data_IF_008406823219
#
_entry.id   IF_008406823219
#
_cell.length_a   1.000
_cell.length_b   1.000
_cell.length_c   1.000
_cell.angle_alpha   90.00
_cell.angle_beta   90.00
_cell.angle_gamma   90.00
#
_symmetry.space_group_name_H-M   'P 1'
#
loop_
_entity.id
_entity.type
_entity.pdbx_description
1 polymer ?
#
# COMPACT_ATOMS: atom_id res chain seq x y z
N UNK A 1 -25.09 11.37 41.06
CA UNK A 1 -25.03 12.12 39.44
C UNK A 1 -23.68 11.72 39.57
N UNK A 2 -23.22 10.55 37.87
CA UNK A 2 -22.09 10.68 38.15
C UNK A 2 -21.86 10.44 36.06
N UNK A 3 -21.03 11.39 35.14
CA UNK A 3 -21.13 11.85 34.05
C UNK A 3 -20.03 10.57 33.31
N UNK A 4 -20.96 9.73 31.93
CA UNK A 4 -20.34 8.87 31.60
C UNK A 4 -19.74 9.89 30.16
N UNK A 5 -18.89 10.38 30.40
CA UNK A 5 -17.88 11.03 29.37
C UNK A 5 -17.38 10.41 28.36
N UNK A 6 -18.26 10.31 27.09
CA UNK A 6 -17.87 9.21 25.58
C UNK A 6 -17.14 10.12 24.67
N UNK A 7 -15.80 9.88 25.22
CA UNK A 7 -14.77 9.88 24.12
C UNK A 7 -14.58 9.42 23.10
N UNK A 8 -15.16 10.24 22.03
CA UNK A 8 -15.59 9.19 20.36
C UNK A 8 -14.33 9.69 19.74
N UNK A 9 -13.19 8.40 19.81
CA UNK A 9 -12.04 8.49 18.94
C UNK A 9 -12.23 8.77 17.99
N UNK A 10 -11.92 9.59 16.88
CA UNK A 10 -11.74 9.76 16.26
C UNK A 10 -10.82 9.18 15.05
N UNK A 11 -11.06 8.24 13.86
CA UNK A 11 -10.18 7.97 12.92
C UNK A 11 -9.88 9.08 11.92
N UNK A 12 -8.59 9.40 12.30
CA UNK A 12 -8.22 9.69 10.61
C UNK A 12 -7.47 8.92 9.62
N UNK A 13 -8.02 9.61 8.36
CA UNK A 13 -7.79 8.15 7.60
C UNK A 13 -6.65 9.13 6.05
N UNK A 14 -5.52 8.29 5.74
CA UNK A 14 -5.08 8.91 4.79
C UNK A 14 -5.12 8.12 3.81
N UNK A 15 -5.54 8.67 2.61
CA UNK A 15 -6.25 8.01 1.56
C UNK A 15 -5.04 8.12 0.52
N UNK A 16 -4.47 7.10 0.02
CA UNK A 16 -3.69 6.35 -0.59
C UNK A 16 -4.03 6.08 -1.99
N UNK A 17 -4.70 7.15 -2.82
CA UNK A 17 -5.27 6.84 -3.97
C UNK A 17 -3.88 6.16 -5.75
N UNK A 18 -4.35 5.24 -5.43
CA UNK A 18 -3.58 4.42 -6.64
C UNK A 18 -3.83 4.96 -8.10
N UNK A 19 -3.10 5.92 -8.70
CA UNK A 19 -3.76 6.22 -10.15
C UNK A 19 -2.45 5.60 -11.20
N UNK A 20 -3.50 4.64 -11.91
CA UNK A 20 -2.66 3.73 -13.02
C UNK A 20 -2.30 4.46 -14.25
N UNK A 21 -0.67 4.18 -14.68
CA UNK A 21 -0.66 4.83 -15.80
C UNK A 21 -0.35 3.53 -17.18
N UNK A 22 -1.26 4.19 -17.90
CA UNK A 22 -0.90 3.83 -18.93
C UNK A 22 -0.48 4.10 -19.98
N UNK A 23 0.85 3.48 -20.46
CA UNK A 23 1.55 4.14 -21.69
C UNK A 23 0.77 3.07 -22.98
N UNK A 24 0.83 4.19 -24.08
CA UNK A 24 0.47 3.60 -25.33
C UNK A 24 0.55 4.52 -25.96
N UNK A 25 1.52 4.65 -27.24
CA UNK A 25 1.77 5.55 -28.59
C UNK A 25 1.23 5.11 -30.07
N UNK A 26 0.21 5.72 -30.77
CA UNK A 26 0.36 5.60 -32.14
C UNK A 26 -0.26 4.40 -32.85
N UNK A 27 -0.46 4.06 -34.14
CA UNK A 27 -0.90 4.95 -35.41
C UNK A 27 -2.23 5.30 -35.85
N UNK A 28 -1.81 6.37 -36.59
CA UNK A 28 -2.76 6.72 -37.40
C UNK A 28 -4.64 6.53 -37.67
N UNK A 29 -5.19 6.98 -37.76
CA UNK A 29 -5.60 7.86 -38.55
C UNK A 29 -6.83 7.59 -39.63
N UNK A 30 -7.93 8.08 -40.31
CA UNK A 30 -9.07 9.19 -40.08
C UNK A 30 -10.03 9.22 -39.54
N UNK A 31 -11.56 10.38 -39.96
CA UNK A 31 -11.53 11.20 -40.44
C UNK A 31 -13.13 12.21 -39.55
N UNK A 32 -13.02 13.18 -39.62
CA UNK A 32 -13.83 14.23 -39.57
C UNK A 32 -15.43 14.13 -39.14
N UNK A 33 -15.91 14.13 -38.06
CA UNK A 33 -16.54 15.78 -38.51
C UNK A 33 -16.88 16.19 -37.17
N UNK A 34 -17.18 17.95 -37.03
CA UNK A 34 -17.15 18.95 -36.60
C UNK A 34 -17.82 18.83 -35.18
N UNK A 35 -17.43 19.45 -33.79
CA UNK A 35 -18.07 20.32 -32.66
C UNK A 35 -17.01 21.05 -32.41
N UNK A 36 -16.83 22.19 -31.99
CA UNK A 36 -15.86 23.07 -31.91
C UNK A 36 -16.00 23.31 -29.86
N UNK A 37 -15.18 23.18 -29.40
CA UNK A 37 -15.89 23.84 -27.27
C UNK A 37 -14.05 24.26 -27.19
N UNK A 38 -14.47 25.35 -26.76
CA UNK A 38 -12.72 25.76 -26.83
C UNK A 38 -12.26 25.30 -25.22
N UNK A 39 -11.16 24.47 -25.41
CA UNK A 39 -11.14 23.60 -23.68
C UNK A 39 -9.31 23.96 -23.53
N UNK A 40 -9.32 25.15 -22.79
CA UNK A 40 -8.16 25.91 -23.12
C UNK A 40 -6.51 25.12 -22.54
N UNK A 41 -5.64 25.07 -23.13
CA UNK A 41 -4.61 24.57 -22.97
C UNK A 41 -4.47 23.51 -22.14
N UNK A 42 -4.19 22.24 -22.22
CA UNK A 42 -3.97 21.22 -20.74
C UNK A 42 -3.15 21.64 -19.67
N UNK A 43 -3.26 21.75 -18.65
CA UNK A 43 -2.79 21.70 -17.29
C UNK A 43 -1.47 21.13 -17.16
N UNK A 44 -0.65 20.30 -17.93
CA UNK A 44 -0.11 19.77 -18.03
C UNK A 44 1.40 20.09 -17.11
N UNK A 45 1.43 20.22 -16.31
CA UNK A 45 2.16 20.97 -15.08
C UNK A 45 2.63 20.10 -13.55
N UNK A 46 3.56 19.55 -13.95
CA UNK A 46 4.15 18.94 -12.61
C UNK A 46 4.60 19.64 -12.02
N UNK A 47 3.96 20.38 -11.01
CA UNK A 47 4.63 21.00 -9.81
C UNK A 47 6.01 21.23 -10.06
N UNK A 48 6.24 22.89 -10.90
CA UNK A 48 7.59 23.06 -10.56
C UNK A 48 8.71 23.25 -9.32
N UNK A 49 8.11 22.89 -8.12
CA UNK A 49 8.86 22.51 -7.03
C UNK A 49 8.90 20.71 -7.17
N UNK A 50 7.79 19.70 -7.12
CA UNK A 50 8.58 18.98 -7.37
C UNK A 50 9.25 18.51 -8.28
N UNK A 51 9.48 18.87 -9.16
CA UNK A 51 10.02 18.72 -10.74
C UNK A 51 11.91 19.26 -10.10
N UNK A 52 11.38 20.65 -9.74
CA UNK A 52 13.00 20.91 -9.13
C UNK A 52 13.26 20.09 -7.93
N UNK A 53 12.62 19.51 -7.07
CA UNK A 53 12.92 18.35 -6.32
C UNK A 53 13.42 16.97 -6.56
N UNK A 54 12.76 16.73 -7.58
CA UNK A 54 13.25 15.33 -8.26
C UNK A 54 14.65 15.60 -9.22
N UNK A 55 14.42 16.71 -10.01
CA UNK A 55 15.86 17.37 -10.47
C UNK A 55 17.09 17.86 -9.43
N UNK A 56 16.84 18.47 -8.50
CA UNK A 56 17.97 18.88 -7.34
C UNK A 56 18.35 17.50 -6.81
N UNK A 57 17.36 16.47 -6.30
CA UNK A 57 17.82 15.32 -6.55
C UNK A 57 19.12 14.29 -7.44
N UNK A 58 18.79 14.24 -8.59
CA UNK A 58 19.43 14.43 -9.73
C UNK A 58 20.59 14.91 -9.90
N UNK A 59 20.73 15.79 -9.77
CA UNK A 59 21.64 16.76 -9.97
C UNK A 59 23.33 16.67 -9.51
N UNK A 60 22.55 16.23 -8.10
CA UNK A 60 23.39 16.00 -6.79
C UNK A 60 24.42 14.57 -7.01
N UNK A 61 24.12 13.61 -7.91
CA UNK A 61 25.04 12.74 -8.40
C UNK A 61 25.96 13.33 -9.84
N UNK A 62 26.06 14.49 -10.05
CA UNK A 62 27.13 14.98 -11.14
C UNK A 62 28.48 15.68 -11.30
N UNK A 63 29.36 14.68 -10.08
CA UNK A 63 31.01 15.11 -9.97
C UNK A 63 31.50 14.80 -9.36
N UNK A 64 32.47 13.63 -9.27
CA UNK A 64 33.53 13.37 -8.29
C UNK A 64 34.40 12.42 -7.44
N UNK A 65 32.50 12.21 -7.56
CA UNK A 65 32.99 10.77 -6.09
C UNK A 65 32.00 9.96 -6.11
N UNK A 66 32.39 8.90 -5.74
CA UNK A 66 31.48 7.19 -5.95
C UNK A 66 30.71 7.15 -4.32
N UNK A 67 29.75 7.83 -4.45
CA UNK A 67 29.14 7.77 -3.09
C UNK A 67 27.77 6.90 -4.02
N UNK A 68 27.55 6.11 -3.05
CA UNK A 68 26.55 4.57 -3.45
C UNK A 68 25.26 5.57 -3.24
N UNK A 69 24.33 5.08 -4.45
CA UNK A 69 22.95 6.28 -4.85
C UNK A 69 22.46 5.70 -3.77
N UNK A 70 21.27 6.21 -2.77
CA UNK A 70 21.06 5.43 -2.12
C UNK A 70 19.36 5.47 -2.23
N UNK A 71 19.10 6.21 -3.38
CA UNK A 71 17.69 5.96 -4.27
C UNK A 71 17.42 4.64 -5.26
N UNK A 72 16.46 4.27 -5.81
CA UNK A 72 16.14 2.87 -6.63
C UNK A 72 17.14 3.23 -7.72
N UNK A 73 17.66 1.94 -8.09
CA UNK A 73 18.53 1.96 -9.13
C UNK A 73 17.89 2.13 -10.65
N UNK A 74 18.23 3.25 -11.62
CA UNK A 74 17.20 3.54 -12.96
C UNK A 74 17.17 2.73 -13.73
N UNK A 75 17.84 1.42 -13.99
CA UNK A 75 17.58 0.44 -14.46
C UNK A 75 15.87 -0.50 -13.76
N UNK A 76 15.94 -0.15 -12.40
CA UNK A 76 14.72 -0.90 -11.95
C UNK A 76 15.57 -2.24 -11.33
N UNK A 77 16.23 -3.07 -11.68
CA UNK A 77 17.00 -3.85 -11.64
C UNK A 77 18.30 -3.60 -10.71
N UNK A 78 18.49 -4.23 -9.40
CA UNK A 78 19.53 -4.52 -8.85
C UNK A 78 20.82 -5.10 -9.05
N UNK A 79 22.00 -4.67 -9.07
CA UNK A 79 23.09 -5.62 -9.64
C UNK A 79 23.21 -6.87 -8.20
N UNK A 80 23.77 -7.95 -8.64
CA UNK A 80 23.79 -9.12 -7.16
C UNK A 80 24.41 -8.78 -5.96
N UNK A 81 23.54 -9.06 -4.87
CA UNK A 81 23.52 -8.86 -3.55
C UNK A 81 23.43 -7.26 -3.27
N UNK A 82 23.23 -6.17 -3.86
CA UNK A 82 23.21 -4.38 -4.01
C UNK A 82 22.15 -4.83 -2.72
N UNK A 83 20.73 -5.05 -3.57
CA UNK A 83 19.31 -5.43 -2.64
C UNK A 83 19.65 -5.58 -1.26
N UNK A 84 20.38 -6.55 -1.18
CA UNK A 84 21.32 -6.95 0.49
C UNK A 84 22.00 -6.13 1.21
N UNK A 85 22.94 -4.97 0.75
CA UNK A 85 23.49 -3.79 1.29
C UNK A 85 22.15 -2.75 1.73
N UNK A 86 21.55 -2.93 1.00
CA UNK A 86 20.67 -1.39 1.10
C UNK A 86 19.65 -1.49 2.57
N UNK A 87 18.97 -3.32 2.16
CA UNK A 87 18.00 -3.75 3.12
C UNK A 87 17.64 -5.21 3.38
N UNK A 88 18.51 -5.43 4.02
CA UNK A 88 18.57 -7.29 3.78
C UNK A 88 17.36 -7.93 4.29
N UNK A 89 17.26 -8.82 3.37
CA UNK A 89 16.22 -10.03 3.65
C UNK A 89 15.69 -10.39 5.15
N UNK A 90 14.64 -10.04 5.31
CA UNK A 90 14.02 -9.76 6.72
C UNK A 90 14.23 -8.65 7.92
N UNK A 91 14.84 -7.99 7.25
CA UNK A 91 15.06 -6.51 8.13
C UNK A 91 13.72 -5.71 8.30
N UNK A 92 14.17 -5.06 9.01
CA UNK A 92 12.76 -3.57 9.42
C UNK A 92 12.44 -2.97 8.14
N UNK A 93 11.09 -2.76 7.84
CA UNK A 93 11.36 -1.65 6.82
C UNK A 93 11.71 -0.23 7.49
N UNK A 94 12.23 0.89 6.73
CA UNK A 94 12.84 2.08 6.75
C UNK A 94 11.80 3.16 6.20
N UNK A 95 11.95 4.14 7.34
CA UNK A 95 11.25 5.35 6.93
C UNK A 95 12.22 6.37 6.64
N UNK A 96 12.62 7.45 5.65
CA UNK A 96 13.71 8.68 5.63
C UNK A 96 12.68 9.87 5.53
N UNK A 97 12.88 10.62 6.68
CA UNK A 97 11.72 11.74 6.55
C UNK A 97 12.64 12.90 5.85
N UNK A 98 11.77 13.33 5.14
CA UNK A 98 12.71 14.50 3.91
C UNK A 98 11.89 16.16 4.11
N UNK A 99 10.84 16.23 5.06
CA UNK A 99 9.94 17.00 5.51
C UNK A 99 9.11 16.82 6.77
N UNK A 100 9.18 17.52 8.04
CA UNK A 100 8.44 17.47 8.82
C UNK A 100 6.79 17.52 9.25
N UNK A 101 6.63 18.73 8.17
CA UNK A 101 5.26 19.11 7.59
C UNK A 101 4.89 20.76 8.75
N UNK A 102 3.95 21.27 8.52
CA UNK A 102 2.98 22.45 9.00
C UNK A 102 1.97 22.02 9.56
N UNK A 103 1.62 22.91 10.86
CA UNK A 103 0.41 22.38 11.91
C UNK A 103 0.67 21.96 12.79
N UNK A 104 -0.43 21.16 12.61
CA UNK A 104 -0.33 20.38 13.88
C UNK A 104 0.29 18.81 13.70
N UNK A 105 1.30 18.62 14.50
CA UNK A 105 2.25 17.29 14.30
C UNK A 105 1.47 15.86 15.25
N UNK A 106 1.33 14.40 14.32
CA UNK A 106 0.44 13.56 15.04
C UNK A 106 1.56 12.46 15.02
N UNK A 107 1.89 11.39 15.74
CA UNK A 107 2.30 9.91 15.63
C UNK A 107 1.27 9.39 14.63
N UNK A 108 1.97 8.88 13.26
CA UNK A 108 1.22 8.34 12.42
C UNK A 108 0.32 6.58 12.87
N UNK A 109 1.93 5.79 13.32
CA UNK A 109 1.95 4.60 13.68
C UNK A 109 0.66 4.45 15.14
N UNK A 110 1.02 5.40 16.28
CA UNK A 110 -0.28 5.16 17.46
C UNK A 110 -1.53 5.53 16.79
N UNK A 111 -1.50 6.78 15.67
CA UNK A 111 -3.15 7.16 15.10
C UNK A 111 -3.54 5.44 14.38
N UNK A 112 -3.14 5.11 13.77
CA UNK A 112 -3.58 4.26 12.14
C UNK A 112 -3.57 2.52 12.86
N UNK A 113 -2.32 2.09 14.07
CA UNK A 113 -2.28 0.67 14.58
C UNK A 113 -2.48 1.34 15.70
N UNK A 114 -3.19 1.22 16.40
CA UNK A 114 -3.68 1.06 18.14
C UNK A 114 -4.27 -0.52 18.30
N UNK A 115 -3.87 -1.12 18.97
CA UNK A 115 -3.92 -2.39 19.25
C UNK A 115 -5.47 -2.07 20.17
N UNK A 116 -6.03 -3.34 19.35
CA UNK A 116 -7.21 -3.41 19.47
C UNK A 116 -8.40 -3.00 18.39
N UNK A 117 -7.83 -1.83 17.68
CA UNK A 117 -8.76 -1.08 16.41
C UNK A 117 -8.82 -1.91 15.36
N UNK A 118 -10.35 -1.96 15.10
CA UNK A 118 -10.94 -2.98 13.97
C UNK A 118 -11.64 -1.99 13.06
N UNK A 119 -11.86 -2.41 12.00
CA UNK A 119 -12.25 -1.78 11.09
C UNK A 119 -12.93 -3.21 10.04
N UNK A 120 -14.00 -2.27 8.97
CA UNK A 120 -14.32 -3.41 7.81
C UNK A 120 -14.21 -2.35 6.42
N UNK A 121 -13.31 -2.82 5.40
CA UNK A 121 -13.59 -1.83 4.11
C UNK A 121 -14.17 -3.15 3.31
N UNK A 122 -14.73 -2.79 1.92
CA UNK A 122 -14.88 -3.15 0.49
C UNK A 122 -13.59 -2.70 -0.19
N UNK A 123 -13.29 -3.55 -1.10
CA UNK A 123 -12.79 -3.65 -1.80
C UNK A 123 -12.86 -4.30 -3.19
N UNK A 124 -13.40 -4.06 -4.01
CA UNK A 124 -13.41 -4.92 -5.44
C UNK A 124 -12.26 -5.06 -5.97
N UNK A 125 -12.16 -6.02 -6.34
CA UNK A 125 -10.89 -6.42 -7.38
C UNK A 125 -11.85 -6.87 -8.95
N UNK A 126 -10.91 -6.32 -9.91
CA UNK A 126 -11.06 -6.67 -11.09
C UNK A 126 -10.03 -7.36 -12.08
N UNK A 127 -10.51 -9.10 -12.31
CA UNK A 127 -9.18 -9.26 -12.86
C UNK A 127 -9.50 -9.84 -14.16
N UNK A 128 -9.00 -9.62 -15.51
CA UNK A 128 -9.56 -10.77 -16.73
C UNK A 128 -8.84 -11.60 -16.96
N UNK A 129 -8.90 -12.71 -17.31
CA UNK A 129 -8.58 -14.21 -17.49
C UNK A 129 -7.69 -14.32 -18.93
N UNK A 130 -8.56 -13.17 -19.99
CA UNK A 130 -7.53 -13.27 -21.49
C UNK A 130 -8.44 -12.15 -21.78
N UNK A 131 -7.42 -11.41 -22.92
CA UNK A 131 -7.45 -9.97 -22.99
C UNK A 131 -9.13 -9.83 -24.24
N UNK A 132 -9.41 -11.30 -24.26
CA UNK A 132 -11.11 -10.92 -25.12
C UNK A 132 -12.22 -11.69 -24.46
N UNK A 133 -11.64 -11.85 -22.74
CA UNK A 133 -13.05 -12.18 -22.22
C UNK A 133 -12.89 -10.57 -20.87
N UNK A 134 -14.40 -10.69 -20.96
CA UNK A 134 -14.03 -9.14 -20.06
C UNK A 134 -14.02 -9.76 -18.83
N UNK A 135 -13.65 -8.16 -18.03
CA UNK A 135 -13.05 -8.42 -16.79
C UNK A 135 -14.03 -8.94 -16.00
N UNK A 136 -13.65 -9.94 -14.72
CA UNK A 136 -14.63 -10.12 -13.97
C UNK A 136 -14.07 -9.39 -12.27
N UNK A 137 -15.31 -8.61 -12.29
CA UNK A 137 -15.27 -8.15 -10.66
C UNK A 137 -16.05 -9.05 -9.25
N UNK A 138 -14.88 -9.00 -8.33
CA UNK A 138 -14.89 -9.57 -7.03
C UNK A 138 -14.82 -8.63 -5.66
N UNK A 139 -16.26 -8.89 -5.27
CA UNK A 139 -16.32 -7.26 -4.10
C UNK A 139 -16.04 -8.28 -2.94
N UNK A 140 -14.58 -8.11 -2.01
CA UNK A 140 -14.66 -8.25 -1.29
C UNK A 140 -15.28 -6.93 0.58
N UNK A 141 -15.47 -7.73 1.48
CA UNK A 141 -15.81 -7.35 2.41
C UNK A 141 -14.47 -8.00 3.52
N UNK A 142 -13.57 -7.00 3.81
CA UNK A 142 -12.13 -6.89 4.34
C UNK A 142 -12.32 -6.80 5.69
N UNK A 143 -12.55 -7.38 6.66
CA UNK A 143 -12.14 -6.99 8.66
C UNK A 143 -10.77 -6.96 8.47
N UNK A 144 -10.40 -5.94 8.87
CA UNK A 144 -8.85 -5.75 10.18
C UNK A 144 -9.12 -5.50 11.04
N UNK A 145 -8.20 -6.68 12.33
CA UNK A 145 -8.34 -6.10 13.54
C UNK A 145 -6.66 -6.27 14.14
N UNK A 146 -6.16 -4.55 14.41
CA UNK A 146 -4.69 -4.65 15.07
C UNK A 146 -5.05 -5.18 16.33
N UNK A 147 -4.11 -6.67 16.86
CA UNK A 147 -3.42 -7.36 17.63
C UNK A 147 -2.56 -7.55 18.09
N UNK A 148 -2.07 -7.60 19.19
CA UNK A 148 -0.58 -8.42 19.50
C UNK A 148 -0.67 -9.79 19.51
N UNK A 149 0.98 -9.99 18.56
CA UNK A 149 1.35 -11.68 18.64
C UNK A 149 1.03 -12.32 19.56
N UNK A 150 0.71 -13.60 18.87
CA UNK A 150 -0.36 -15.05 20.24
C UNK A 150 0.95 -15.73 20.62
N UNK A 151 2.74 -15.09 20.54
CA UNK A 151 3.77 -16.25 20.38
C UNK A 151 4.37 -15.95 21.97
N UNK A 152 4.80 -16.76 22.91
CA UNK A 152 5.35 -16.80 23.97
C UNK A 152 6.47 -16.65 24.03
N UNK A 153 7.64 -16.06 24.90
CA UNK A 153 8.90 -16.12 25.16
C UNK A 153 9.43 -15.54 24.00
N UNK A 154 9.45 -14.23 23.90
CA UNK A 154 10.62 -13.17 23.57
C UNK A 154 10.54 -11.68 23.88
N UNK A 155 11.42 -10.77 24.43
CA UNK A 155 11.18 -9.83 24.78
C UNK A 155 10.93 -8.92 23.60
N UNK A 156 11.73 -9.19 22.30
CA UNK A 156 10.87 -8.08 21.27
C UNK A 156 10.31 -8.36 20.98
N UNK A 157 9.21 -9.71 20.88
CA UNK A 157 8.10 -9.92 20.46
C UNK A 157 6.70 -8.68 21.13
N UNK A 158 6.88 -8.66 22.78
CA UNK A 158 6.18 -7.50 22.86
C UNK A 158 5.92 -5.75 22.95
N UNK A 159 6.41 -5.80 21.51
CA UNK A 159 6.05 -4.79 21.39
C UNK A 159 5.98 -4.75 19.73
N UNK A 160 5.89 -5.64 19.23
CA UNK A 160 5.15 -6.58 17.50
C UNK A 160 3.69 -5.95 17.84
N UNK A 161 3.10 -5.73 16.73
CA UNK A 161 1.39 -6.06 16.32
C UNK A 161 1.65 -6.46 15.31
N UNK A 162 0.29 -7.36 15.33
CA UNK A 162 -0.19 -8.02 13.89
C UNK A 162 -1.84 -7.24 13.48
N UNK A 163 -1.27 -6.70 11.96
CA UNK A 163 -2.56 -6.56 11.15
C UNK A 163 -2.83 -8.10 10.85
N UNK A 164 -4.07 -8.14 11.39
CA UNK A 164 -4.94 -9.50 10.97
C UNK A 164 -5.86 -8.59 10.10
N UNK A 165 -6.29 -9.77 8.86
CA UNK A 165 -7.49 -9.28 7.76
C UNK A 165 -7.72 -10.75 7.30
N UNK A 166 -9.53 -10.62 7.71
CA UNK A 166 -10.08 -11.40 7.48
C UNK A 166 -11.09 -11.62 5.99
N UNK A 167 -11.29 -12.28 5.42
CA UNK A 167 -12.56 -11.87 3.90
C UNK A 167 -13.79 -12.90 4.98
N UNK A 168 -14.37 -11.28 5.61
CA UNK A 168 -15.78 -11.44 6.40
C UNK A 168 -16.80 -11.81 4.96
N UNK A 169 -16.78 -11.34 3.82
CA UNK A 169 -17.53 -11.04 2.70
C UNK A 169 -16.82 -11.57 1.53
N UNK A 170 -17.43 -12.64 0.46
CA UNK A 170 -17.07 -12.37 -1.04
C UNK A 170 -18.50 -12.33 -1.62
N UNK A 171 -18.87 -10.84 -2.77
CA UNK A 171 -20.14 -10.94 -3.32
C UNK A 171 -19.34 -10.85 -4.81
N UNK A 172 -20.32 -11.44 -5.60
CA UNK A 172 -19.88 -11.57 -7.40
C UNK A 172 -20.48 -11.17 -8.47
N UNK A 173 -20.53 -10.55 -9.29
CA UNK A 173 -21.68 -10.42 -10.44
C UNK A 173 -22.21 -11.54 -10.46
N UNK A 174 -23.42 -10.87 -11.17
CA UNK A 174 -24.63 -12.37 -11.63
C UNK A 174 -24.20 -12.96 -12.73
N UNK A 175 -23.03 -12.51 -13.56
CA UNK A 175 -22.64 -13.19 -14.80
C UNK A 175 -21.72 -14.47 -13.91
N UNK A 176 -21.05 -14.40 -13.12
CA UNK A 176 -20.28 -15.41 -12.61
C UNK A 176 -20.82 -16.39 -11.69
N UNK A 177 -20.99 -17.81 -12.49
CA UNK A 177 -21.51 -18.90 -12.37
C UNK A 177 -20.85 -20.16 -12.04
N UNK A 178 -21.46 -20.95 -12.02
CA UNK A 178 -20.85 -22.40 -12.31
C UNK A 178 -19.92 -22.89 -10.78
N UNK A 179 -19.00 -23.63 -11.09
CA UNK A 179 -17.60 -23.85 -10.16
C UNK A 179 -17.05 -22.67 -9.93
N UNK A 180 -16.62 -21.73 -10.69
CA UNK A 180 -15.88 -20.58 -10.28
C UNK A 180 -16.52 -19.65 -9.05
N UNK A 181 -17.45 -19.63 -9.06
CA UNK A 181 -18.58 -18.89 -8.22
C UNK A 181 -18.15 -19.71 -7.18
N UNK A 182 -18.38 -21.10 -7.16
CA UNK A 182 -18.29 -21.55 -5.48
C UNK A 182 -16.81 -21.45 -5.21
N UNK A 183 -15.65 -21.75 -5.89
CA UNK A 183 -14.05 -21.46 -5.56
C UNK A 183 -14.00 -20.19 -4.74
N UNK A 184 -14.40 -18.83 -5.50
CA UNK A 184 -14.66 -17.60 -4.98
C UNK A 184 -15.66 -17.54 -3.60
N UNK A 185 -16.65 -17.72 -3.38
CA UNK A 185 -17.92 -18.02 -2.46
C UNK A 185 -16.65 -19.09 -1.40
N UNK A 186 -16.20 -19.19 -1.65
CA UNK A 186 -14.93 -20.21 -0.48
C UNK A 186 -13.98 -18.83 0.08
N UNK A 187 -13.08 -18.38 -0.72
CA UNK A 187 -12.59 -17.93 -0.11
C UNK A 187 -12.91 -16.69 1.41
N UNK A 188 -13.85 -16.78 1.85
CA UNK A 188 -14.99 -16.44 2.98
C UNK A 188 -14.22 -17.27 4.15
N UNK A 189 -13.81 -16.00 5.03
CA UNK A 189 -12.75 -17.17 6.59
C UNK A 189 -11.47 -17.26 6.08
N UNK A 190 -10.69 -16.75 4.70
CA UNK A 190 -9.50 -16.60 4.56
C UNK A 190 -8.97 -15.71 5.43
N UNK A 191 -8.16 -15.54 5.76
CA UNK A 191 -6.78 -14.96 6.75
C UNK A 191 -5.61 -14.64 6.45
N UNK A 192 -5.16 -13.12 6.05
CA UNK A 192 -3.78 -12.88 6.02
C UNK A 192 -4.00 -12.44 7.83
N UNK A 193 -1.78 -12.11 8.07
CA UNK A 193 -1.38 -11.48 8.86
C UNK A 193 -0.43 -11.00 8.80
N UNK A 194 0.02 -10.08 8.80
CA UNK A 194 0.94 -8.85 8.36
C UNK A 194 1.43 -8.50 10.04
N UNK A 195 2.73 -9.31 10.26
CA UNK A 195 3.57 -8.94 11.54
C UNK A 195 4.09 -7.30 11.15
N UNK A 196 4.01 -6.29 11.76
CA UNK A 196 4.28 -4.58 11.49
C UNK A 196 5.59 -4.89 12.73
N UNK A 197 6.57 -3.63 11.84
CA UNK A 197 7.40 -2.83 12.52
C UNK A 197 6.64 -2.07 13.95
N UNK A 198 8.02 -1.93 14.45
CA UNK A 198 7.29 -0.75 14.94
C UNK A 198 7.25 0.80 14.79
N UNK A 199 7.27 1.28 13.58
CA UNK A 199 7.12 2.25 12.64
C UNK A 199 5.68 1.89 11.66
N UNK A 200 5.23 1.15 11.86
CA UNK A 200 3.76 0.22 10.92
C UNK A 200 4.13 -0.41 9.51
N UNK A 201 5.25 -0.35 9.32
CA UNK A 201 5.67 -1.11 8.10
C UNK A 201 5.18 -2.37 8.29
N UNK A 202 4.75 -3.36 7.26
CA UNK A 202 4.83 -4.86 7.10
C UNK A 202 6.03 -5.83 7.25
N UNK A 203 6.06 -6.80 7.42
CA UNK A 203 7.39 -7.20 7.25
C UNK A 203 7.30 -8.31 6.37
N UNK A 204 6.69 -9.57 6.64
CA UNK A 204 6.49 -11.05 6.03
C UNK A 204 4.36 -10.88 5.96
N UNK A 205 4.30 -12.13 4.87
CA UNK A 205 2.69 -12.23 4.73
C UNK A 205 2.40 -13.86 5.30
N UNK A 206 1.68 -13.49 5.82
CA UNK A 206 1.49 -14.99 6.31
C UNK A 206 0.10 -15.56 5.60
N UNK A 207 -0.45 -16.05 5.14
CA UNK A 207 -2.12 -16.32 4.12
C UNK A 207 -2.29 -17.70 4.74
N UNK A 208 -3.67 -17.46 5.59
CA UNK A 208 -4.32 -19.06 5.53
C UNK A 208 -5.49 -18.99 4.99
N UNK A 209 -5.59 -20.17 4.24
CA UNK A 209 -6.73 -19.90 3.26
C UNK A 209 -7.93 -20.64 4.18
N UNK A 210 -9.05 -20.07 4.09
CA UNK A 210 -10.24 -20.69 4.68
C UNK A 210 -10.58 -22.28 4.47
N UNK A 211 -10.78 -22.68 5.28
CA UNK A 211 -10.56 -24.29 5.31
C UNK A 211 -11.30 -25.34 4.14
N UNK A 212 -12.20 -24.57 3.50
CA UNK A 212 -13.18 -25.39 2.72
C UNK A 212 -12.80 -24.67 1.01
N UNK A 213 -11.92 -23.76 1.34
CA UNK A 213 -10.80 -23.02 -0.23
C UNK A 213 -10.31 -23.90 -0.94
N UNK A 214 -10.59 -24.29 -1.94
CA UNK A 214 -9.58 -25.02 -3.21
C UNK A 214 -7.49 -24.29 -3.35
N UNK A 215 -7.23 -25.14 -3.67
CA UNK A 215 -6.01 -24.43 -3.88
C UNK A 215 -5.88 -23.23 -5.15
N UNK A 216 -6.64 -23.42 -6.14
CA UNK A 216 -6.57 -22.61 -7.29
C UNK A 216 -7.23 -21.30 -7.24
N UNK A 217 -7.90 -20.93 -5.35
CA UNK A 217 -7.98 -19.73 -5.35
C UNK A 217 -7.03 -18.98 -4.79
N UNK A 218 -5.38 -19.41 -4.04
CA UNK A 218 -4.52 -19.74 -3.23
C UNK A 218 -4.25 -18.22 -3.96
N UNK A 219 -3.26 -18.05 -5.00
CA UNK A 219 -3.17 -16.78 -6.43
C UNK A 219 -3.82 -15.42 -5.92
N UNK A 220 -5.05 -15.79 -6.05
CA UNK A 220 -6.03 -14.45 -5.98
C UNK A 220 -6.11 -14.05 -4.62
N UNK A 221 -6.18 -15.19 -3.77
CA UNK A 221 -5.90 -14.44 -1.82
C UNK A 221 -4.72 -13.99 -1.90
N UNK A 222 -3.77 -14.53 -2.38
CA UNK A 222 -2.10 -13.69 -2.51
C UNK A 222 -2.09 -12.49 -3.36
N UNK A 223 -2.66 -12.06 -4.44
CA UNK A 223 -3.11 -11.26 -5.24
C UNK A 223 -3.95 -10.16 -4.41
N UNK A 224 -5.02 -10.48 -3.40
CA UNK A 224 -5.64 -9.03 -2.45
C UNK A 224 -4.39 -8.73 -1.56
N UNK A 225 -3.45 -9.97 -0.97
CA UNK A 225 -2.28 -10.18 -0.07
C UNK A 225 -1.25 -8.75 -0.37
N UNK A 226 -0.82 -9.25 -1.28
CA UNK A 226 0.33 -8.53 -1.68
C UNK A 226 -0.43 -6.52 -2.24
N UNK A 227 -1.44 -6.82 -2.53
CA UNK A 227 -1.85 -5.40 -2.66
C UNK A 227 -1.93 -4.70 -1.56
N UNK A 228 -2.22 -5.32 -1.11
CA UNK A 228 -2.88 -4.46 0.96
C UNK A 228 -1.03 -4.39 0.94
N UNK A 229 -0.45 -4.68 0.82
CA UNK A 229 0.93 -5.14 1.35
C UNK A 229 1.80 -3.84 1.31
N UNK A 230 1.46 -3.52 -0.49
CA UNK A 230 1.56 -2.08 -0.91
C UNK A 230 1.30 -1.03 0.14
N UNK A 231 0.23 -1.12 0.32
CA UNK A 231 -0.06 0.43 1.58
C UNK A 231 0.00 0.14 2.68
N UNK A 232 1.20 -0.85 3.11
CA UNK A 232 1.53 -1.30 4.62
C UNK A 232 2.82 -0.24 4.37
N UNK A 233 3.20 0.86 4.12
CA UNK A 233 4.23 1.52 4.35
C UNK A 233 5.06 1.96 5.96
N UNK A 234 6.65 2.00 5.63
CA UNK A 234 6.90 2.30 6.69
C UNK A 234 6.75 3.98 7.06
N UNK A 235 6.63 4.50 8.41
CA UNK A 235 6.43 5.41 9.09
C UNK A 235 7.35 6.61 9.50
N UNK A 236 7.56 7.30 10.09
CA UNK A 236 8.60 8.12 10.16
C UNK A 236 8.26 8.00 12.45
N UNK A 237 9.18 7.51 12.66
CA UNK A 237 9.40 7.96 14.59
C UNK A 237 9.24 9.02 14.64
N UNK A 238 9.19 10.33 14.10
CA UNK A 238 8.52 11.64 14.41
C UNK A 238 7.25 11.86 13.85
N UNK A 239 6.67 12.68 14.89
CA UNK A 239 5.36 13.57 14.47
C UNK A 239 5.70 14.43 13.46
N UNK A 240 4.26 13.99 12.33
CA UNK A 240 4.68 14.54 11.11
C UNK A 240 3.33 15.60 10.76
N UNK A 241 2.96 16.69 9.86
CA UNK A 241 2.05 17.76 10.46
C UNK A 241 1.91 17.66 8.32
N UNK A 242 0.69 18.14 8.05
CA UNK A 242 0.37 18.86 6.78
C UNK A 242 1.59 18.35 5.82
N UNK A 243 1.91 18.40 4.68
CA UNK A 243 2.96 19.25 4.04
C UNK A 243 3.94 17.37 4.35
N UNK A 244 4.24 17.00 5.21
CA UNK A 244 5.16 16.34 5.37
C UNK A 244 5.73 14.75 4.02
N UNK A 245 7.13 14.98 4.26
CA UNK A 245 7.20 14.35 2.85
C UNK A 245 8.33 12.68 3.25
N UNK A 246 8.22 11.78 3.18
CA UNK A 246 9.65 10.67 3.34
C UNK A 246 9.39 9.62 2.55
N UNK A 247 10.55 8.91 2.66
CA UNK A 247 10.57 7.80 1.63
C UNK A 247 10.17 6.52 2.86
N UNK A 248 9.61 5.47 2.09
CA UNK A 248 9.67 4.50 3.06
C UNK A 248 10.25 2.95 1.72
N UNK A 249 10.98 2.59 2.47
CA UNK A 249 12.15 1.22 1.95
C UNK A 249 11.38 0.35 2.53
N UNK A 250 10.78 -0.79 1.79
CA UNK A 250 10.16 -2.19 1.96
C UNK A 250 10.33 -3.04 1.55
N UNK A 251 11.23 -4.41 1.79
CA UNK A 251 11.52 -5.52 0.87
C UNK A 251 10.16 -6.32 0.54
N UNK A 252 9.49 -6.19 -0.02
CA UNK A 252 8.14 -6.48 -1.04
C UNK A 252 8.59 -7.85 -1.51
N UNK A 253 8.27 -9.41 -1.33
CA UNK A 253 8.14 -10.40 -2.30
C UNK A 253 7.18 -10.32 -3.30
N UNK A 254 7.16 -9.16 -4.45
CA UNK A 254 5.79 -9.78 -5.19
C UNK A 254 5.70 -11.04 -6.22
N UNK A 255 4.50 -11.68 -6.35
CA UNK A 255 4.35 -13.14 -7.27
C UNK A 255 5.98 -13.67 -7.21
N UNK A 256 6.91 -13.79 -5.95
CA UNK A 256 7.73 -14.59 -5.79
C UNK A 256 9.01 -13.55 -6.20
N UNK A 257 9.18 -12.89 -6.70
CA UNK A 257 10.21 -12.25 -7.36
C UNK A 257 10.69 -11.29 -5.87
N UNK A 258 11.54 -11.16 -5.37
CA UNK A 258 12.63 -10.30 -3.95
C UNK A 258 12.60 -8.82 -4.39
N UNK A 259 11.78 -8.25 -4.24
CA UNK A 259 11.85 -6.78 -4.74
C UNK A 259 12.02 -5.91 -3.51
N UNK A 260 12.70 -4.67 -3.67
CA UNK A 260 12.78 -3.13 -2.86
C UNK A 260 11.64 -2.29 -3.14
N UNK A 261 10.88 -2.11 -2.71
CA UNK A 261 9.92 -1.20 -3.07
C UNK A 261 10.24 -0.12 -2.15
N UNK A 262 10.90 1.43 -2.86
CA UNK A 262 10.61 2.75 -2.29
C UNK A 262 9.41 3.49 -3.04
N UNK A 263 8.71 4.11 -2.01
CA UNK A 263 7.32 4.71 -1.73
C UNK A 263 7.74 5.69 -1.27
N UNK A 264 7.18 7.31 -1.92
CA UNK A 264 7.55 8.50 -1.47
C UNK A 264 6.11 8.75 -1.12
N UNK A 265 6.05 8.89 0.75
CA UNK A 265 4.68 9.25 0.89
C UNK A 265 4.50 11.21 1.13
N UNK A 266 3.15 11.43 0.68
CA UNK A 266 3.29 12.78 1.43
C UNK A 266 1.90 13.08 2.05
N UNK A 267 1.85 13.84 3.28
CA UNK A 267 0.78 14.35 3.88
C UNK A 267 -0.08 15.49 3.48
N UNK A 268 -0.73 14.74 2.82
CA UNK A 268 -2.07 15.64 1.74
C UNK A 268 -3.03 16.95 2.99
N UNK A 269 -3.51 15.65 3.50
CA UNK A 269 -4.45 16.65 4.57
C UNK A 269 -4.22 15.63 6.22
N UNK A 270 -4.46 15.89 7.35
CA UNK A 270 -4.68 15.42 8.39
C UNK A 270 -5.98 16.34 9.09
N UNK A 271 -7.01 15.31 9.20
CA UNK A 271 -8.15 14.99 9.53
C UNK A 271 -9.12 14.72 10.70
N UNK A 272 -8.87 15.32 11.75
CA UNK A 272 -9.46 14.93 13.06
C UNK A 272 -9.00 15.93 13.98
N UNK A 273 -9.95 15.71 15.04
CA UNK A 273 -9.94 16.67 16.01
C UNK A 273 -8.87 16.24 17.13
N UNK A 274 -7.58 17.49 17.84
CA UNK A 274 -7.17 16.79 18.74
C UNK A 274 -7.22 16.67 20.18
#
# INVERSE_FOLDING_TARGET
MSGKNSVRSGVVWLALGLSGLSLGCEDEKPKTTTKEVDAGPPKTAVDPNLAKAVAAASANVGAGGALELEGPPPSGVFPPGVADKRLAKGSLPKAELGNDGSGTKVNLVELLFKPGAKQTQKVQLQFQPSPRTPPISVDFELAFEVIKPKVDDGEAAKEQLDLVVKFAKVSLEPTVTGELAKSLGKLKGTKITYPLAKNGGAMALNLELAKDAPPDVEDLARGVAENLMAGLVAYPDKPVGQGAVWMSSVRDPHQGVDGLAYRMVKVTTLEGEG
#
